data_IF_363082377292
#
_entry.id   IF_363082377292
#
_cell.length_a   1.000
_cell.length_b   1.000
_cell.length_c   1.000
_cell.angle_alpha   90.00
_cell.angle_beta   90.00
_cell.angle_gamma   90.00
#
_symmetry.space_group_name_H-M   'P 1'
#
loop_
_entity.id
_entity.type
_entity.pdbx_description
1 polymer ?
#
# COMPACT_ATOMS: atom_id res chain seq x y z
N UNK A 1 -10.63 13.10 -20.77
CA UNK A 1 -10.27 11.56 -21.58
C UNK A 1 -9.81 10.45 -20.36
N UNK A 2 -10.94 9.54 -20.31
CA UNK A 2 -10.59 8.17 -19.51
C UNK A 2 -9.53 7.97 -20.23
N UNK A 3 -8.37 7.44 -19.50
CA UNK A 3 -7.19 6.47 -19.77
C UNK A 3 -7.74 5.17 -19.85
N UNK A 4 -7.43 4.72 -21.20
CA UNK A 4 -7.77 3.12 -21.49
C UNK A 4 -6.95 2.33 -21.30
N UNK A 5 -7.49 1.56 -19.90
CA UNK A 5 -6.83 0.74 -19.42
C UNK A 5 -6.51 -0.65 -19.99
N UNK A 6 -4.99 -0.87 -19.63
CA UNK A 6 -5.36 -1.99 -20.01
C UNK A 6 -5.91 -3.67 -20.00
N UNK A 7 -6.50 -4.47 -20.58
CA UNK A 7 -6.83 -5.69 -20.17
C UNK A 7 -6.20 -6.67 -19.43
N UNK A 8 -6.36 -6.95 -18.68
CA UNK A 8 -5.69 -8.04 -17.95
C UNK A 8 -5.83 -9.53 -18.81
N UNK A 9 -5.01 -10.54 -18.04
CA UNK A 9 -5.02 -11.77 -18.51
C UNK A 9 -6.59 -12.38 -17.95
N UNK A 10 -6.45 -13.31 -19.59
CA UNK A 10 -7.87 -14.66 -18.96
C UNK A 10 -7.56 -15.62 -18.01
N UNK A 11 -7.97 -16.36 -17.97
CA UNK A 11 -7.99 -17.75 -16.79
C UNK A 11 -7.31 -18.86 -17.69
N UNK A 12 -7.85 -18.16 -19.06
CA UNK A 12 -6.91 -19.20 -19.79
C UNK A 12 -5.41 -19.19 -19.92
N UNK A 13 -5.15 -18.08 -20.15
CA UNK A 13 -3.64 -17.38 -20.44
C UNK A 13 -2.93 -18.04 -19.49
N UNK A 14 -3.06 -18.56 -17.74
CA UNK A 14 -2.39 -18.59 -16.59
C UNK A 14 -1.62 -19.81 -16.11
N UNK A 15 -0.58 -19.92 -16.07
CA UNK A 15 -0.55 -21.39 -16.26
C UNK A 15 -0.25 -21.77 -14.81
N UNK A 16 -0.11 -23.24 -14.40
CA UNK A 16 0.38 -23.90 -13.01
C UNK A 16 1.65 -23.59 -12.66
N UNK A 17 1.48 -22.94 -11.67
CA UNK A 17 3.52 -22.93 -11.02
C UNK A 17 3.98 -21.63 -11.46
N UNK A 18 3.01 -20.63 -11.85
CA UNK A 18 3.55 -19.05 -12.58
C UNK A 18 3.29 -18.28 -11.06
N UNK A 19 4.24 -17.44 -11.47
CA UNK A 19 4.44 -16.32 -10.40
C UNK A 19 4.38 -15.08 -10.47
N UNK A 20 3.65 -14.06 -10.35
CA UNK A 20 3.77 -12.65 -10.42
C UNK A 20 4.14 -12.04 -9.02
N UNK A 21 4.86 -11.03 -9.65
CA UNK A 21 5.20 -9.75 -8.68
C UNK A 21 5.15 -8.55 -8.93
N UNK A 22 4.03 -7.90 -8.05
CA UNK A 22 4.10 -6.47 -8.29
C UNK A 22 4.79 -5.62 -7.36
N UNK A 23 5.27 -4.64 -7.32
CA UNK A 23 5.88 -3.90 -6.55
C UNK A 23 5.13 -2.23 -6.50
N UNK A 24 4.64 -1.62 -5.63
CA UNK A 24 4.06 -0.53 -5.73
C UNK A 24 4.80 0.38 -4.62
N UNK A 25 5.36 1.44 -4.89
CA UNK A 25 5.86 2.77 -3.96
C UNK A 25 4.53 3.06 -2.97
N UNK A 26 4.31 3.22 -2.16
CA UNK A 26 3.52 3.85 -1.82
C UNK A 26 3.95 5.46 -0.66
N UNK A 27 3.50 6.31 -0.97
CA UNK A 27 3.72 7.58 -0.98
C UNK A 27 2.80 8.68 0.27
N UNK A 28 2.87 9.21 1.25
CA UNK A 28 1.61 9.85 1.96
C UNK A 28 0.55 10.03 1.83
N UNK A 29 0.09 10.41 0.69
CA UNK A 29 -0.98 10.73 -0.39
C UNK A 29 -1.69 9.13 0.03
N UNK A 30 -1.42 8.33 -0.14
CA UNK A 30 -1.77 6.88 0.03
C UNK A 30 -1.95 6.76 1.39
N UNK A 31 -1.07 6.71 2.28
CA UNK A 31 -1.43 6.48 3.87
C UNK A 31 -2.51 7.42 3.86
N UNK A 32 -2.60 8.97 3.93
CA UNK A 32 -3.83 9.38 4.14
C UNK A 32 -5.30 9.07 3.40
N UNK A 33 -4.99 8.68 1.96
CA UNK A 33 -6.55 8.11 1.62
C UNK A 33 -6.91 6.80 2.58
N UNK A 34 -5.73 5.64 2.92
CA UNK A 34 -6.16 5.18 3.96
C UNK A 34 -6.58 5.18 5.30
N UNK A 35 -5.95 6.38 5.63
CA UNK A 35 -6.51 7.00 7.20
C UNK A 35 -7.86 6.86 7.19
N UNK A 36 -8.20 8.07 6.44
CA UNK A 36 -9.63 8.43 5.44
C UNK A 36 -10.61 7.37 5.26
N UNK A 37 -10.35 6.46 5.02
CA UNK A 37 -10.91 5.09 4.24
C UNK A 37 -11.31 4.02 5.69
N UNK A 38 -9.93 3.88 6.92
CA UNK A 38 -10.26 3.07 7.57
C UNK A 38 -10.39 3.72 8.72
N UNK A 39 -10.51 4.99 9.25
CA UNK A 39 -10.56 5.55 10.46
C UNK A 39 -9.74 5.31 11.00
N UNK A 40 -8.65 4.49 11.16
CA UNK A 40 -7.37 4.31 11.65
C UNK A 40 -6.65 5.41 12.13
N UNK A 41 -6.53 5.82 12.90
CA UNK A 41 -6.08 7.41 13.40
C UNK A 41 -4.68 6.87 13.95
N UNK A 42 -3.79 5.79 13.57
CA UNK A 42 -3.23 5.59 14.63
C UNK A 42 -1.69 6.49 14.50
N UNK A 43 -1.21 7.22 15.33
CA UNK A 43 -0.36 8.44 15.05
C UNK A 43 1.26 7.54 14.52
N UNK A 44 1.53 5.94 14.40
CA UNK A 44 2.27 5.47 13.76
C UNK A 44 2.67 5.64 12.48
N UNK A 45 1.73 6.04 11.81
CA UNK A 45 1.56 5.84 10.41
C UNK A 45 1.93 7.54 9.76
N UNK A 46 1.78 8.43 10.18
CA UNK A 46 1.76 9.76 10.32
C UNK A 46 2.71 10.94 10.51
N UNK A 47 2.85 10.61 12.32
CA UNK A 47 3.84 11.40 13.02
C UNK A 47 5.07 11.04 13.37
N UNK A 48 5.83 11.70 12.57
CA UNK A 48 7.42 11.52 12.40
C UNK A 48 8.05 11.48 13.84
N UNK A 49 7.45 12.59 14.36
CA UNK A 49 8.14 12.80 15.86
C UNK A 49 7.59 11.89 17.14
N UNK A 50 6.04 11.14 16.41
CA UNK A 50 5.72 10.47 17.55
C UNK A 50 6.95 8.48 17.57
N UNK A 51 7.24 8.54 15.93
CA UNK A 51 7.56 6.78 15.71
C UNK A 51 8.52 6.93 15.64
N UNK A 52 9.68 8.32 16.12
CA UNK A 52 10.79 8.35 16.46
C UNK A 52 11.32 7.90 17.72
N UNK A 53 10.20 7.74 18.55
CA UNK A 53 10.29 7.45 20.08
C UNK A 53 9.82 5.77 20.33
N UNK A 54 9.52 5.42 18.75
CA UNK A 54 9.71 3.95 19.22
C UNK A 54 10.98 2.91 18.32
N UNK A 55 10.80 2.12 18.58
CA UNK A 55 12.54 1.14 18.76
C UNK A 55 12.64 1.14 16.52
N UNK A 56 11.85 1.65 16.10
CA UNK A 56 11.35 1.22 14.26
C UNK A 56 12.27 2.95 13.67
N UNK A 57 11.86 3.61 14.89
CA UNK A 57 12.60 5.17 14.76
C UNK A 57 11.89 6.06 13.22
N UNK A 58 11.33 5.21 12.80
CA UNK A 58 10.14 5.93 11.33
C UNK A 58 9.11 5.33 11.44
N UNK A 59 8.25 6.65 10.78
CA UNK A 59 6.50 6.09 10.75
C UNK A 59 6.33 4.46 9.79
N UNK A 60 5.79 3.30 10.76
CA UNK A 60 5.33 2.15 9.67
C UNK A 60 4.17 1.96 9.31
N UNK A 61 4.01 1.53 7.94
CA UNK A 61 2.99 1.18 7.35
C UNK A 61 2.42 -0.11 8.10
N UNK A 62 0.77 0.01 8.07
CA UNK A 62 0.13 -1.32 8.77
C UNK A 62 0.53 -2.50 7.60
N UNK A 63 0.88 -3.56 7.51
CA UNK A 63 1.39 -4.66 6.58
C UNK A 63 -0.38 -4.65 6.11
N UNK A 64 -0.19 -3.94 4.82
CA UNK A 64 -1.93 -4.86 4.11
C UNK A 64 -1.01 -5.64 3.32
N UNK A 65 -1.30 -6.94 3.85
CA UNK A 65 -1.24 -8.34 3.45
C UNK A 65 -1.91 -9.51 3.33
#
# INVERSE_FOLDING_TARGET
MLKKRKPGRTIREIQVGEKLVFQASIEDKDLLLYLGLTDDVNPLYIQHDYALQTPLGRPVVRRLC
#
